data_IF_350005984941
#
_entry.id   IF_350005984941
#
_cell.length_a   1.000
_cell.length_b   1.000
_cell.length_c   1.000
_cell.angle_alpha   90.00
_cell.angle_beta   90.00
_cell.angle_gamma   90.00
#
_symmetry.space_group_name_H-M   'P 1'
#
loop_
_entity.id
_entity.type
_entity.pdbx_description
1 polymer ?
#
# COMPACT_ATOMS: atom_id res chain seq x y z
N UNK A 1 -0.28 6.45 23.02
CA UNK A 1 -0.27 8.24 21.87
C UNK A 1 0.09 8.36 20.61
N UNK A 2 -0.35 8.98 19.90
CA UNK A 2 0.21 8.64 18.26
C UNK A 2 0.81 10.01 17.80
N UNK A 3 1.39 9.67 16.72
CA UNK A 3 2.29 10.98 16.50
C UNK A 3 1.62 12.50 16.55
N UNK A 4 0.55 12.60 16.24
CA UNK A 4 -0.19 14.05 16.75
C UNK A 4 -0.36 14.90 18.14
N UNK A 5 -0.05 13.75 19.01
CA UNK A 5 0.47 14.13 20.42
C UNK A 5 1.92 14.10 20.56
N UNK A 6 2.92 13.18 20.17
CA UNK A 6 4.37 13.65 20.29
C UNK A 6 5.24 13.80 19.50
N UNK A 7 4.63 13.73 18.30
CA UNK A 7 5.67 14.25 17.64
C UNK A 7 6.65 13.01 17.02
N UNK A 8 6.56 12.22 17.55
CA UNK A 8 7.45 11.37 17.64
C UNK A 8 7.38 10.09 16.27
N UNK A 9 7.93 10.08 15.24
CA UNK A 9 7.83 9.58 14.19
C UNK A 9 7.86 8.05 14.19
N UNK A 10 8.14 6.99 15.23
CA UNK A 10 7.82 5.84 15.66
C UNK A 10 6.64 5.46 15.82
N UNK A 11 5.58 6.64 16.57
CA UNK A 11 4.62 6.08 16.53
C UNK A 11 3.67 6.79 15.22
N UNK A 12 3.88 6.82 14.33
CA UNK A 12 3.48 7.19 12.69
C UNK A 12 3.55 6.12 11.93
N UNK A 13 2.67 5.27 11.27
CA UNK A 13 2.93 4.08 10.07
C UNK A 13 3.18 4.84 8.81
N UNK A 14 2.10 6.06 8.91
CA UNK A 14 1.72 6.80 6.93
C UNK A 14 0.41 6.22 7.18
N UNK A 15 -0.68 5.41 7.90
CA UNK A 15 -1.76 5.03 7.08
C UNK A 15 -2.68 5.76 6.89
N UNK A 16 -2.45 7.30 6.89
CA UNK A 16 -3.66 8.27 6.59
C UNK A 16 -4.72 8.31 6.99
N UNK A 17 -5.07 7.31 7.88
CA UNK A 17 -6.43 7.06 8.54
C UNK A 17 -7.06 8.62 9.45
N UNK A 18 -5.80 9.60 9.83
CA UNK A 18 -6.02 10.98 10.53
C UNK A 18 -6.51 11.99 9.24
N UNK A 19 -5.86 11.57 8.42
CA UNK A 19 -6.42 12.84 7.35
C UNK A 19 -7.66 12.59 6.69
N UNK A 20 -8.11 10.97 6.60
CA UNK A 20 -9.16 10.45 5.86
C UNK A 20 -10.48 11.32 6.52
N UNK A 21 -10.37 10.65 7.94
CA UNK A 21 -11.35 10.85 8.99
C UNK A 21 -11.88 12.59 9.11
N UNK A 22 -10.82 13.68 8.72
CA UNK A 22 -10.86 15.22 9.46
C UNK A 22 -11.71 15.53 8.56
N UNK A 23 -13.07 16.22 8.76
CA UNK A 23 -14.47 16.88 8.10
C UNK A 23 -14.09 18.04 7.52
N UNK A 24 -12.77 18.65 7.83
CA UNK A 24 -12.67 19.84 7.91
C UNK A 24 -11.28 19.99 6.65
N UNK A 25 -10.67 18.78 6.85
CA UNK A 25 -9.18 18.59 5.78
C UNK A 25 -8.29 19.35 6.09
N UNK A 26 -8.17 19.74 7.80
CA UNK A 26 -7.53 20.10 8.25
C UNK A 26 -5.67 18.95 8.34
N UNK A 27 -5.77 18.25 7.87
CA UNK A 27 -4.49 17.60 7.95
C UNK A 27 -3.93 17.33 6.85
N UNK A 28 -2.85 17.59 6.58
CA UNK A 28 -2.06 17.29 5.24
C UNK A 28 -1.04 16.22 5.65
N UNK A 29 -0.03 15.44 4.09
CA UNK A 29 0.49 14.63 4.82
C UNK A 29 1.82 15.38 4.19
N UNK A 30 2.80 15.64 5.02
CA UNK A 30 4.16 16.20 4.60
C UNK A 30 4.98 15.59 4.56
N UNK A 31 6.03 15.31 3.71
CA UNK A 31 7.31 14.63 3.76
C UNK A 31 8.47 15.22 4.72
N UNK A 32 9.44 14.53 5.39
CA UNK A 32 10.38 14.66 5.97
C UNK A 32 11.65 14.61 4.82
N UNK A 33 12.69 14.89 5.49
CA UNK A 33 13.72 15.07 4.96
C UNK A 33 14.35 13.67 4.21
N UNK A 34 13.54 12.56 4.44
CA UNK A 34 13.90 11.70 3.51
C UNK A 34 12.58 11.00 2.90
N UNK A 35 11.57 11.73 2.94
CA UNK A 35 10.56 11.79 1.82
C UNK A 35 9.27 11.20 2.22
N UNK A 36 9.74 10.63 3.63
CA UNK A 36 8.40 9.93 4.21
C UNK A 36 7.56 10.59 5.32
N UNK A 37 5.74 10.72 4.77
CA UNK A 37 5.18 11.35 4.82
C UNK A 37 4.38 11.35 6.15
N UNK A 38 4.54 12.51 6.88
CA UNK A 38 3.62 12.46 8.49
C UNK A 38 2.15 13.42 8.22
N UNK A 39 1.79 13.56 9.32
CA UNK A 39 0.54 14.27 9.38
C UNK A 39 0.59 15.79 10.23
N UNK A 40 0.64 16.61 9.37
CA UNK A 40 0.47 18.13 9.82
C UNK A 40 -0.70 18.56 10.10
N UNK A 41 -1.42 19.18 11.03
CA UNK A 41 -2.22 19.95 11.14
C UNK A 41 -2.11 21.26 11.45
N UNK A 42 -3.10 21.64 10.06
CA UNK A 42 -3.49 23.36 9.71
C UNK A 42 -4.15 24.03 10.88
N UNK A 43 -3.66 24.50 11.71
CA UNK A 43 -4.52 25.15 12.81
C UNK A 43 -5.34 25.82 12.52
N UNK A 44 -6.04 26.54 11.63
CA UNK A 44 -6.77 27.64 11.13
C UNK A 44 -7.70 26.90 10.96
N UNK A 45 -7.83 25.75 10.73
CA UNK A 45 -9.07 24.56 9.83
C UNK A 45 -9.35 23.57 11.35
N UNK A 46 -8.40 23.50 12.33
CA UNK A 46 -8.49 22.41 13.03
C UNK A 46 -9.66 23.04 14.12
N UNK A 47 -10.90 21.99 13.78
CA UNK A 47 -11.75 22.72 14.98
C UNK A 47 -11.26 21.57 16.71
N UNK A 48 -10.57 21.13 16.88
CA UNK A 48 -10.05 20.53 18.00
C UNK A 48 -11.15 18.98 18.40
N UNK A 49 -11.71 18.37 17.38
CA UNK A 49 -12.78 17.78 17.27
C UNK A 49 -12.22 16.23 18.15
N UNK A 50 -10.59 15.83 18.21
CA UNK A 50 -10.01 14.67 18.44
C UNK A 50 -10.37 13.40 17.55
N UNK A 51 -11.08 13.63 16.39
CA UNK A 51 -11.40 12.38 15.71
C UNK A 51 -10.41 11.48 15.18
N UNK A 52 -8.90 12.35 14.28
CA UNK A 52 -8.12 12.04 14.19
C UNK A 52 -7.43 11.36 15.14
N UNK A 53 -7.36 11.46 16.49
CA UNK A 53 -6.81 11.09 17.35
C UNK A 53 -7.84 9.39 17.84
N UNK A 54 -9.05 9.27 17.44
CA UNK A 54 -9.67 8.18 18.03
C UNK A 54 -9.60 7.48 16.93
N UNK A 55 -9.26 7.80 15.73
CA UNK A 55 -8.80 6.71 14.82
C UNK A 55 -7.52 6.07 14.38
N UNK A 56 -7.04 6.96 15.34
CA UNK A 56 -5.30 6.62 14.80
C UNK A 56 -4.89 5.20 15.38
N UNK A 57 -4.48 3.93 14.55
CA UNK A 57 -4.23 2.51 15.41
C UNK A 57 -3.25 2.67 16.43
N UNK A 58 -2.32 3.34 16.72
CA UNK A 58 -1.22 3.59 17.58
C UNK A 58 -2.36 4.09 19.04
N UNK A 59 -3.23 4.46 18.81
CA UNK A 59 -4.29 4.48 20.10
C UNK A 59 -5.12 4.08 20.31
N UNK A 60 -5.61 2.77 19.48
CA UNK A 60 -6.42 1.54 19.78
C UNK A 60 -5.97 0.52 19.93
N UNK A 61 -6.41 -0.70 21.23
CA UNK A 61 -6.02 -1.57 21.22
C UNK A 61 -5.57 -2.79 20.30
N UNK A 62 -4.67 -3.26 20.38
CA UNK A 62 -4.28 -4.39 19.44
C UNK A 62 -5.76 -5.53 19.30
N UNK A 63 -6.49 -5.56 18.25
CA UNK A 63 -7.21 -6.56 18.34
C UNK A 63 -7.08 -7.95 18.14
N UNK A 64 -7.46 -8.53 19.75
CA UNK A 64 -6.87 -10.39 18.94
C UNK A 64 -7.65 -10.43 18.27
N UNK A 65 -7.29 -11.30 17.23
CA UNK A 65 -7.64 -12.25 16.17
C UNK A 65 -8.91 -13.19 17.45
N UNK A 66 -9.89 -13.56 17.31
CA UNK A 66 -10.31 -14.73 17.88
C UNK A 66 -10.60 -15.42 16.67
N UNK A 67 -9.84 -16.96 16.53
CA UNK A 67 -10.11 -17.46 15.25
C UNK A 67 -9.09 -18.48 14.93
N UNK A 68 -9.26 -19.88 14.49
CA UNK A 68 -8.18 -20.40 13.86
C UNK A 68 -7.47 -19.88 12.97
N UNK A 69 -6.40 -19.73 12.77
CA UNK A 69 -4.96 -19.54 11.64
C UNK A 69 -5.05 -20.34 11.12
N UNK A 70 -5.94 -20.45 9.55
CA UNK A 70 -5.32 -21.65 8.63
C UNK A 70 -4.09 -21.11 7.69
N UNK A 71 -3.37 -21.99 7.55
CA UNK A 71 -2.04 -21.28 6.55
C UNK A 71 -2.31 -22.23 5.20
N UNK A 72 -2.49 -21.75 4.16
CA UNK A 72 -2.54 -22.45 2.96
C UNK A 72 -1.21 -22.45 2.06
N UNK A 73 -0.66 -22.85 1.24
CA UNK A 73 0.09 -22.86 0.28
C UNK A 73 -0.32 -23.48 -1.22
N UNK A 74 -0.32 -22.22 -2.52
CA UNK A 74 -1.23 -22.84 -3.76
C UNK A 74 -0.29 -21.63 -4.67
N UNK A 75 -0.94 -21.82 -5.85
CA UNK A 75 -0.90 -21.13 -6.68
C UNK A 75 -2.12 -20.85 -7.64
N UNK A 76 -2.15 -19.74 -8.58
CA UNK A 76 -3.47 -19.84 -9.64
C UNK A 76 -3.00 -21.00 -10.64
N UNK A 77 -3.90 -21.40 -11.38
CA UNK A 77 -4.21 -21.97 -12.33
C UNK A 77 -4.08 -21.59 -13.85
N UNK A 78 -4.13 -20.43 -13.92
CA UNK A 78 -4.20 -19.84 -14.85
C UNK A 78 -2.78 -19.29 -14.80
N UNK A 79 -1.90 -19.98 -16.23
CA UNK A 79 -0.13 -19.98 -16.52
C UNK A 79 -0.01 -18.36 -16.62
N UNK A 80 -0.97 -17.47 -17.62
CA UNK A 80 -1.10 -16.23 -17.73
C UNK A 80 -0.44 -15.18 -16.74
N UNK A 81 -1.81 -15.57 -15.82
CA UNK A 81 -2.27 -14.59 -14.43
C UNK A 81 -0.82 -14.95 -13.77
N UNK A 82 -0.23 -16.05 -13.60
CA UNK A 82 0.86 -16.80 -12.65
C UNK A 82 1.94 -16.03 -13.40
N UNK A 83 2.39 -15.99 -14.82
CA UNK A 83 3.51 -15.52 -15.01
C UNK A 83 3.81 -13.78 -14.69
N UNK A 84 2.34 -13.06 -14.72
CA UNK A 84 2.35 -11.92 -14.42
C UNK A 84 1.91 -11.51 -12.82
N UNK A 85 2.38 -12.45 -12.12
CA UNK A 85 1.40 -12.42 -10.43
C UNK A 85 3.30 -12.21 -10.07
N UNK A 86 3.92 -12.06 -8.84
CA UNK A 86 5.04 -11.60 -7.99
C UNK A 86 5.15 -13.17 -7.34
N UNK A 87 4.24 -13.66 -7.14
CA UNK A 87 4.51 -14.87 -6.41
C UNK A 87 3.68 -15.78 -7.29
N UNK A 88 2.35 -16.72 -6.02
CA UNK A 88 1.25 -17.56 -6.76
C UNK A 88 0.20 -16.69 -6.95
N UNK A 89 0.16 -15.77 -7.44
CA UNK A 89 -1.47 -15.01 -7.74
C UNK A 89 -2.69 -15.43 -7.09
N UNK A 90 -2.39 -15.06 -5.13
CA UNK A 90 -3.09 -15.75 -4.55
C UNK A 90 -4.05 -14.00 -4.45
N UNK A 91 -3.76 -12.81 -4.58
CA UNK A 91 -4.68 -11.83 -5.11
C UNK A 91 -5.88 -12.06 -6.15
N UNK A 92 -5.08 -12.34 -7.30
CA UNK A 92 -6.37 -12.91 -8.55
C UNK A 92 -7.35 -13.82 -7.93
N UNK A 93 -6.83 -14.98 -7.46
CA UNK A 93 -7.42 -15.59 -6.91
C UNK A 93 -8.86 -15.25 -6.06
N UNK A 94 -7.86 -14.97 -5.09
CA UNK A 94 -9.22 -13.77 -3.91
C UNK A 94 -10.43 -13.20 -4.40
N UNK A 95 -9.80 -12.18 -5.65
CA UNK A 95 -10.60 -11.41 -6.03
C UNK A 95 -11.66 -12.27 -7.06
N UNK A 96 -11.23 -13.16 -7.95
CA UNK A 96 -12.37 -14.41 -8.86
C UNK A 96 -13.30 -14.83 -7.58
N UNK A 97 -12.74 -15.67 -6.55
CA UNK A 97 -13.37 -15.99 -5.95
C UNK A 97 -14.69 -14.91 -4.87
N UNK A 98 -14.12 -13.96 -4.55
CA UNK A 98 -14.96 -13.16 -3.75
C UNK A 98 -16.06 -11.81 -4.56
N UNK A 99 -15.52 -12.12 -5.63
CA UNK A 99 -15.91 -10.63 -6.62
C UNK A 99 -16.80 -11.10 -8.05
N UNK A 100 -18.42 -11.32 -7.38
CA UNK A 100 -19.14 -12.06 -8.24
C UNK A 100 -19.79 -10.85 -8.63
N UNK A 101 -20.58 -10.18 -8.19
CA UNK A 101 -21.82 -9.37 -8.80
C UNK A 101 -21.24 -7.58 -7.29
N UNK A 102 -21.82 -6.59 -8.21
CA UNK A 102 -22.13 -5.29 -7.44
C UNK A 102 -20.52 -4.93 -6.37
N UNK A 103 -19.25 -5.10 -7.06
CA UNK A 103 -17.96 -5.25 -6.32
C UNK A 103 -17.28 -4.21 -6.70
N UNK A 104 -16.05 -3.65 -5.71
CA UNK A 104 -14.92 -2.29 -6.15
C UNK A 104 -14.25 -2.76 -5.75
N UNK A 105 -12.67 -3.45 -6.06
CA UNK A 105 -11.65 -3.54 -5.35
C UNK A 105 -10.52 -2.36 -5.59
N UNK A 106 -9.87 -2.47 -4.36
CA UNK A 106 -8.84 -1.26 -4.25
C UNK A 106 -7.58 -1.97 -4.07
N UNK A 107 -6.54 -1.21 -4.46
CA UNK A 107 -4.83 -2.03 -4.24
C UNK A 107 -3.98 -0.79 -4.80
N UNK A 108 -3.10 -1.15 -4.46
CA UNK A 108 -1.79 -0.16 -4.68
C UNK A 108 -1.54 -0.04 -6.31
N UNK A 109 -1.39 1.04 -7.21
CA UNK A 109 -1.21 1.13 -8.16
C UNK A 109 0.18 1.76 -8.12
N UNK A 110 1.20 2.06 -9.77
CA UNK A 110 2.01 2.58 -10.11
C UNK A 110 1.71 3.49 -10.91
N UNK A 111 2.53 4.78 -11.14
CA UNK A 111 2.58 5.56 -11.97
C UNK A 111 3.68 6.43 -12.20
N UNK A 112 4.58 5.97 -13.20
CA UNK A 112 6.21 6.35 -12.87
C UNK A 112 6.91 5.67 -11.58
N UNK A 113 6.84 6.50 -10.75
CA UNK A 113 7.60 6.39 -9.31
C UNK A 113 6.73 6.51 -8.40
N UNK A 114 5.52 7.29 -8.81
CA UNK A 114 4.42 7.57 -7.89
C UNK A 114 3.78 6.05 -7.57
N UNK A 115 3.18 5.60 -6.15
CA UNK A 115 2.75 4.60 -5.62
C UNK A 115 1.49 5.32 -4.99
N UNK A 116 0.43 5.11 -5.57
CA UNK A 116 -0.94 5.11 -4.78
C UNK A 116 -2.13 4.37 -4.61
N UNK A 117 -3.21 3.81 -3.91
CA UNK A 117 -4.27 3.53 -3.99
C UNK A 117 -6.02 4.09 -5.05
N UNK A 118 -5.71 3.29 -5.73
CA UNK A 118 -6.63 3.39 -6.81
C UNK A 118 -7.93 1.80 -6.33
N UNK A 119 -9.15 1.77 -7.48
CA UNK A 119 -10.24 0.76 -7.81
C UNK A 119 -10.28 0.89 -8.33
N UNK A 120 -10.81 -0.16 -9.27
CA UNK A 120 -11.47 -0.73 -10.26
C UNK A 120 -13.11 -1.36 -9.91
N UNK A 121 -13.88 -1.10 -11.15
CA UNK A 121 -15.01 -1.70 -11.18
C UNK A 121 -15.06 -3.15 -11.82
N UNK A 122 -13.94 -3.31 -12.71
CA UNK A 122 -14.22 -4.67 -13.61
C UNK A 122 -12.78 -5.34 -13.18
N UNK A 123 -13.08 -7.06 -13.27
CA UNK A 123 -11.34 -7.47 -13.14
C UNK A 123 -10.55 -7.12 -14.42
N UNK A 124 -11.13 -7.08 -15.59
CA UNK A 124 -10.53 -7.35 -16.85
C UNK A 124 -8.87 -5.84 -16.70
N UNK A 125 -9.41 -5.47 -15.74
CA UNK A 125 -8.06 -4.14 -14.97
C UNK A 125 -7.15 -4.59 -14.20
N UNK A 126 -7.72 -5.96 -13.49
CA UNK A 126 -7.11 -6.80 -11.89
C UNK A 126 -5.40 -6.44 -12.23
N UNK A 127 -4.98 -6.16 -13.65
CA UNK A 127 -3.36 -6.28 -13.85
C UNK A 127 -2.57 -4.87 -13.06
N UNK A 128 -3.55 -3.81 -13.27
CA UNK A 128 -2.76 -2.71 -12.39
C UNK A 128 -2.23 -2.71 -11.10
N UNK A 129 -3.15 -3.47 -10.61
CA UNK A 129 -2.42 -3.98 -9.21
C UNK A 129 -1.78 -5.14 -9.16
N UNK A 130 -1.75 -5.73 -9.75
CA UNK A 130 -0.24 -7.27 -9.76
C UNK A 130 0.64 -6.73 -9.43
N UNK A 131 1.64 -7.51 -9.04
CA UNK A 131 3.00 -7.29 -8.75
C UNK A 131 3.42 -5.93 -7.43
N UNK A 132 4.40 -6.54 -6.86
CA UNK A 132 4.96 -6.00 -5.92
C UNK A 132 5.32 -4.56 -6.28
N UNK A 133 4.93 -3.66 -5.42
CA UNK A 133 5.35 -2.21 -5.46
C UNK A 133 6.28 -1.41 -3.97
N UNK A 134 7.78 -1.91 -3.73
CA UNK A 134 8.29 -1.29 -2.46
C UNK A 134 8.27 -0.10 -2.26
N UNK A 135 7.65 0.85 -2.02
CA UNK A 135 7.09 2.55 -1.80
C UNK A 135 6.12 2.18 -1.20
N UNK A 136 6.00 3.07 0.13
CA UNK A 136 4.67 3.31 0.48
C UNK A 136 3.40 4.00 -0.47
N UNK A 137 2.95 3.18 -0.65
CA UNK A 137 1.19 4.49 -1.65
C UNK A 137 0.91 5.24 -0.57
N UNK A 138 0.50 5.67 -1.10
CA UNK A 138 -0.59 7.06 -0.89
C UNK A 138 -2.08 6.62 -0.97
N UNK A 139 -2.18 6.44 0.22
CA UNK A 139 -3.99 6.15 0.30
C UNK A 139 -4.87 7.56 -0.34
N UNK A 140 -4.32 8.77 -0.30
CA UNK A 140 -5.43 9.66 -0.37
C UNK A 140 -6.66 9.84 0.15
N UNK A 141 -8.00 9.42 -1.13
CA UNK A 141 -9.14 9.48 -0.42
C UNK A 141 -9.61 8.14 -0.59
N UNK A 142 -8.97 7.25 -0.91
CA UNK A 142 -9.54 5.66 -0.50
C UNK A 142 -10.53 4.96 0.07
N UNK A 143 -9.65 5.49 1.65
CA UNK A 143 -11.14 5.13 2.68
C UNK A 143 -12.12 5.37 2.82
N UNK A 144 -12.21 6.92 2.25
CA UNK A 144 -13.60 7.55 2.29
C UNK A 144 -14.33 6.85 1.19
N UNK A 145 -13.46 6.58 -0.21
CA UNK A 145 -14.59 5.83 -0.75
C UNK A 145 -15.03 4.31 -0.86
N UNK A 146 -13.74 3.49 0.21
CA UNK A 146 -14.29 2.61 0.60
C UNK A 146 -15.70 2.25 1.70
N UNK A 147 -15.24 4.24 2.42
CA UNK A 147 -17.51 3.91 3.07
C UNK A 147 -18.17 4.33 2.36
N UNK A 148 -17.93 4.95 0.94
CA UNK A 148 -18.99 5.60 0.65
C UNK A 148 -19.77 4.02 -0.15
N UNK A 149 -18.87 3.37 -0.84
CA UNK A 149 -19.29 2.31 -1.35
C UNK A 149 -19.55 1.10 -0.65
N UNK A 150 -19.21 0.79 0.19
CA UNK A 150 -20.14 0.24 1.50
C UNK A 150 -21.68 0.71 1.51
N UNK A 151 -21.79 1.81 2.13
CA UNK A 151 -22.70 2.41 2.19
C UNK A 151 -23.84 2.84 1.06
N UNK A 152 -23.29 2.40 -0.05
CA UNK A 152 -24.18 1.84 -1.25
C UNK A 152 -24.73 0.37 -1.53
N UNK A 153 -24.09 -0.05 -0.60
CA UNK A 153 -24.40 -1.82 -0.42
C UNK A 153 -23.46 -3.07 -1.49
N UNK A 154 -22.27 -1.53 -1.69
CA UNK A 154 -21.89 -2.82 -2.93
C UNK A 154 -20.36 -3.76 -1.98
N UNK A 155 -20.22 -4.70 -2.80
CA UNK A 155 -18.63 -5.59 -1.97
C UNK A 155 -17.44 -5.01 -1.86
N UNK A 156 -17.02 -4.58 -1.08
CA UNK A 156 -15.79 -3.86 -1.30
C UNK A 156 -14.28 -4.78 -1.02
N UNK A 157 -13.44 -5.26 -1.85
CA UNK A 157 -12.02 -5.51 -1.57
C UNK A 157 -11.36 -4.48 -1.27
N UNK A 158 -10.64 -4.52 -0.37
CA UNK A 158 -8.65 -3.67 -0.01
C UNK A 158 -8.14 -4.49 0.27
N UNK A 159 -7.00 -3.96 -0.87
CA UNK A 159 -5.58 -4.71 -0.63
C UNK A 159 -4.87 -3.86 -0.18
N UNK A 160 -4.20 -4.12 0.90
CA UNK A 160 -3.08 -2.89 1.40
C UNK A 160 -1.93 -3.45 2.45
N UNK A 161 -1.11 -2.94 3.17
CA UNK A 161 -0.24 -3.39 3.90
C UNK A 161 -1.01 -3.71 5.56
N UNK A 162 -0.15 -4.16 6.20
CA UNK A 162 -0.71 -3.84 7.69
C UNK A 162 -1.23 -2.89 8.51
N UNK A 163 -0.40 -1.95 8.54
CA UNK A 163 -0.63 -0.86 8.56
C UNK A 163 -2.30 -0.16 8.01
N UNK A 164 -2.38 -0.01 6.47
CA UNK A 164 -3.17 0.63 5.91
C UNK A 164 -4.26 -0.05 5.89
N UNK A 165 -4.08 -1.22 6.38
CA UNK A 165 -5.23 -2.30 6.87
C UNK A 165 -5.66 -1.75 8.05
N UNK A 166 -5.21 -1.39 8.89
CA UNK A 166 -5.48 -1.13 10.15
C UNK A 166 -6.21 0.37 10.37
N UNK A 167 -5.58 0.87 9.73
CA UNK A 167 -6.02 2.45 9.24
C UNK A 167 -6.82 2.55 8.87
N UNK A 168 -7.51 1.69 7.71
CA UNK A 168 -9.02 1.45 7.12
C UNK A 168 -9.78 0.76 8.19
N UNK A 169 -9.61 -0.19 8.83
CA UNK A 169 -10.46 -0.83 9.68
C UNK A 169 -11.10 0.22 11.01
N UNK A 170 -10.12 0.88 11.63
CA UNK A 170 -10.42 1.98 12.47
C UNK A 170 -10.89 2.98 11.97
N UNK A 171 -10.81 3.76 10.44
CA UNK A 171 -11.85 5.07 9.67
C UNK A 171 -12.93 4.27 10.09
N UNK A 172 -13.54 2.71 9.69
CA UNK A 172 -14.85 2.23 9.49
C UNK A 172 -15.31 1.71 10.98
N UNK A 173 -14.74 2.13 11.94
CA UNK A 173 -15.32 1.40 13.07
C UNK A 173 -16.81 1.69 13.49
N UNK A 174 -17.37 2.60 13.08
CA UNK A 174 -18.99 2.47 12.87
C UNK A 174 -19.49 2.43 11.73
N UNK A 175 -19.05 1.76 10.70
CA UNK A 175 -19.60 1.59 9.75
C UNK A 175 -19.72 -0.30 9.73
N UNK A 176 -21.14 -0.48 8.98
CA UNK A 176 -21.25 -1.70 8.77
C UNK A 176 -19.83 -2.11 7.91
N UNK A 177 -19.31 -3.34 8.19
CA UNK A 177 -18.11 -4.00 7.26
C UNK A 177 -18.88 -5.04 6.52
N UNK A 178 -19.79 -5.71 6.90
CA UNK A 178 -20.32 -7.31 6.09
C UNK A 178 -19.71 -7.16 4.78
N UNK A 179 -19.74 -6.67 4.21
CA UNK A 179 -19.54 -6.62 2.54
C UNK A 179 -18.07 -5.92 2.12
N UNK A 180 -17.22 -6.06 3.27
CA UNK A 180 -15.36 -5.48 3.00
C UNK A 180 -14.69 -6.76 3.27
N UNK A 181 -14.23 -7.21 2.31
CA UNK A 181 -12.76 -8.31 2.27
C UNK A 181 -11.34 -7.40 2.55
N UNK A 182 -10.74 -7.59 3.51
CA UNK A 182 -9.16 -7.05 3.60
C UNK A 182 -8.34 -8.09 2.99
N UNK A 183 -7.83 -7.56 1.96
CA UNK A 183 -6.13 -8.33 2.04
C UNK A 183 -4.84 -8.04 2.53
N UNK A 184 -4.57 -8.15 3.36
CA UNK A 184 -3.64 -8.17 4.05
C UNK A 184 -2.29 -8.12 3.23
N UNK A 185 -1.03 -7.71 2.45
CA UNK A 185 0.14 -8.09 2.10
C UNK A 185 1.13 -8.19 3.10
N UNK A 186 1.88 -8.86 3.22
CA UNK A 186 3.06 -9.47 4.24
C UNK A 186 4.28 -7.87 3.82
N UNK A 187 4.59 -7.26 5.04
CA UNK A 187 5.05 -6.00 5.38
C UNK A 187 6.15 -5.95 6.08
N UNK A 188 7.28 -5.83 6.09
CA UNK A 188 8.32 -5.93 6.60
C UNK A 188 8.97 -4.20 7.13
N UNK A 189 8.24 -3.80 5.71
CA UNK A 189 8.61 -2.22 5.59
C UNK A 189 9.21 -1.90 4.60
N UNK A 190 9.05 -0.36 3.98
CA UNK A 190 9.31 0.56 2.98
C UNK A 190 10.66 1.33 2.66
N UNK A 191 11.23 1.25 2.03
CA UNK A 191 12.92 1.63 1.50
C UNK A 191 12.75 3.58 1.90
N UNK A 192 13.07 4.03 2.22
CA UNK A 192 12.93 5.90 2.21
C UNK A 192 12.35 6.28 0.28
N UNK A 193 11.37 7.00 0.20
CA UNK A 193 11.10 7.34 -1.12
C UNK A 193 12.27 8.09 -1.92
N UNK A 194 13.08 9.16 -0.93
CA UNK A 194 14.11 9.52 -1.31
C UNK A 194 15.35 8.66 -1.86
N UNK A 195 15.03 7.46 -1.48
CA UNK A 195 16.61 7.06 -2.57
C UNK A 195 15.71 6.48 -4.09
N UNK A 196 14.56 6.32 -4.00
CA UNK A 196 14.00 5.98 -5.52
C UNK A 196 14.09 7.29 -6.59
N UNK A 197 13.42 8.83 -5.58
CA UNK A 197 13.99 9.69 -6.45
C UNK A 197 15.53 9.84 -6.35
N UNK A 198 16.68 10.22 -5.83
CA UNK A 198 17.71 10.25 -5.97
C UNK A 198 18.20 9.36 -6.71
N UNK A 199 18.14 7.59 -7.31
CA UNK A 199 17.91 6.89 -8.16
C UNK A 199 17.75 7.22 -9.34
N UNK A 200 16.50 7.98 -9.50
CA UNK A 200 15.97 8.39 -10.81
C UNK A 200 16.85 9.61 -11.39
N UNK A 201 17.18 10.36 -10.29
CA UNK A 201 17.93 11.25 -11.41
C UNK A 201 19.48 11.26 -11.65
N UNK A 202 19.76 9.87 -10.81
CA UNK A 202 20.73 9.50 -11.36
C UNK A 202 20.80 8.76 -12.76
N UNK A 203 19.98 8.04 -12.94
CA UNK A 203 19.03 7.59 -14.32
C UNK A 203 19.34 8.27 -15.17
N UNK A 204 18.39 9.69 -15.32
CA UNK A 204 18.42 10.41 -15.82
C UNK A 204 19.44 11.53 -16.68
N UNK A 205 19.84 11.87 -15.63
CA UNK A 205 21.74 12.49 -15.65
C UNK A 205 22.79 11.06 -16.63
N UNK A 206 22.57 10.10 -16.57
CA UNK A 206 23.43 8.86 -17.43
C UNK A 206 22.80 8.75 -18.34
N UNK A 207 21.60 8.48 -18.55
CA UNK A 207 20.80 8.21 -19.84
C UNK A 207 19.89 8.96 -20.82
N UNK A 208 20.05 10.38 -19.97
CA UNK A 208 19.07 11.19 -20.47
C UNK A 208 17.15 10.43 -20.74
N UNK A 209 16.96 10.19 -20.21
CA UNK A 209 15.97 9.92 -20.30
C UNK A 209 15.12 9.45 -18.73
N UNK A 210 13.82 9.50 -18.17
CA UNK A 210 13.32 9.60 -16.54
C UNK A 210 13.20 7.76 -16.88
N UNK A 211 12.73 7.63 -15.45
CA UNK A 211 12.59 6.45 -15.20
C UNK A 211 10.77 6.19 -15.60
N UNK A 212 10.21 5.60 -16.40
CA UNK A 212 8.89 5.59 -16.46
C UNK A 212 8.33 4.44 -16.15
N UNK A 213 8.30 3.74 -15.28
CA UNK A 213 8.15 2.24 -14.89
C UNK A 213 9.18 1.30 -13.81
N UNK A 214 8.56 0.92 -12.95
CA UNK A 214 9.69 0.44 -11.92
C UNK A 214 8.80 -1.24 -12.12
N UNK A 215 9.30 -2.38 -11.90
CA UNK A 215 8.97 -3.76 -12.02
C UNK A 215 10.19 -4.41 -11.11
N UNK A 216 9.29 -4.12 -9.36
CA UNK A 216 10.53 -4.71 -8.43
C UNK A 216 10.57 -6.25 -8.59
N UNK A 217 10.33 -6.96 -8.96
CA UNK A 217 10.32 -8.31 -9.41
C UNK A 217 9.96 -9.11 -10.00
N UNK A 218 10.80 -8.47 -11.29
CA UNK A 218 10.86 -8.90 -12.55
C UNK A 218 11.13 -10.43 -12.76
N UNK A 219 10.16 -11.35 -13.18
CA UNK A 219 10.25 -12.64 -13.85
C UNK A 219 10.83 -12.87 -15.29
N UNK A 220 12.06 -12.56 -15.71
CA UNK A 220 12.47 -14.00 -16.98
C UNK A 220 12.96 -14.81 -16.60
N UNK A 221 12.01 -15.76 -16.84
CA UNK A 221 12.69 -17.51 -16.88
C UNK A 221 13.57 -17.53 -18.05
N UNK A 222 14.08 -16.94 -18.42
CA UNK A 222 15.00 -16.81 -19.57
C UNK A 222 16.57 -16.75 -18.70
N UNK A 223 16.59 -15.75 -17.87
CA UNK A 223 17.29 -15.22 -17.27
C UNK A 223 18.32 -15.62 -16.24
N UNK A 224 17.61 -17.20 -15.87
CA UNK A 224 18.06 -17.89 -14.98
C UNK A 224 19.39 -18.70 -15.56
N UNK A 225 19.17 -18.80 -17.14
CA UNK A 225 20.47 -19.71 -17.72
C UNK A 225 21.29 -18.41 -18.20
N UNK A 226 21.55 -17.16 -18.56
CA UNK A 226 21.45 -15.90 -19.33
C UNK A 226 21.74 -14.80 -18.71
N UNK A 227 23.31 -14.93 -18.06
CA UNK A 227 23.65 -13.82 -17.20
C UNK A 227 23.91 -12.30 -17.75
N UNK A 228 23.36 -12.30 -19.28
CA UNK A 228 23.99 -11.24 -19.93
C UNK A 228 22.72 -10.29 -20.32
N UNK A 229 21.76 -10.52 -20.67
CA UNK A 229 20.55 -9.31 -20.94
C UNK A 229 19.74 -8.91 -19.52
N UNK A 230 19.68 -8.37 -19.22
CA UNK A 230 18.66 -7.72 -17.86
C UNK A 230 19.76 -7.11 -16.91
N UNK A 231 21.03 -6.94 -17.12
CA UNK A 231 21.29 -6.42 -16.08
C UNK A 231 21.02 -4.97 -15.09
N UNK A 232 19.81 -4.50 -15.42
CA UNK A 232 20.08 -3.13 -15.10
C UNK A 232 18.30 -3.56 -14.09
N UNK A 233 17.28 -4.20 -14.42
CA UNK A 233 16.40 -4.34 -13.49
C UNK A 233 16.90 -5.44 -12.37
N UNK A 234 18.08 -6.34 -12.57
CA UNK A 234 18.36 -7.08 -11.93
C UNK A 234 19.56 -6.34 -10.28
N UNK A 235 19.87 -5.25 -11.08
CA UNK A 235 20.64 -4.44 -9.87
C UNK A 235 20.03 -3.44 -9.32
N UNK A 236 18.84 -2.65 -9.51
CA UNK A 236 17.65 -2.36 -8.27
C UNK A 236 17.23 -3.19 -7.97
N UNK A 237 16.94 -4.63 -8.13
CA UNK A 237 16.64 -5.04 -6.92
C UNK A 237 17.35 -5.67 -6.14
N UNK A 238 18.27 -6.49 -6.96
CA UNK A 238 19.53 -6.36 -5.53
C UNK A 238 20.09 -5.22 -4.53
N UNK A 239 20.03 -3.87 -5.16
CA UNK A 239 20.23 -3.01 -4.09
C UNK A 239 19.15 -2.93 -3.65
N UNK A 240 17.69 -2.96 -3.78
CA UNK A 240 16.44 -2.39 -2.82
C UNK A 240 16.54 -3.85 -2.08
N UNK A 241 16.94 -5.47 -2.57
CA UNK A 241 17.31 -6.17 -1.21
C UNK A 241 18.44 -6.16 -0.20
N UNK A 242 19.36 -5.60 -0.90
CA UNK A 242 20.30 -5.47 -0.24
C UNK A 242 19.90 -4.08 1.24
N UNK A 243 19.64 -3.31 1.00
CA UNK A 243 18.70 -2.29 1.70
C UNK A 243 17.57 -2.89 2.99
N UNK A 244 16.60 -4.01 2.26
CA UNK A 244 16.16 -4.65 2.97
C UNK A 244 16.77 -5.35 4.20
N UNK A 245 18.07 -5.57 3.93
CA UNK A 245 18.92 -6.75 4.40
C UNK A 245 19.84 -5.58 5.40
N UNK A 246 20.35 -4.74 5.23
CA UNK A 246 21.27 -3.61 6.27
C UNK A 246 20.57 -2.52 6.74
N UNK A 247 19.55 -1.94 6.76
CA UNK A 247 18.85 -1.00 7.86
C UNK A 247 17.66 -1.45 8.02
N UNK A 248 17.61 -1.39 9.18
CA UNK A 248 16.50 -1.72 10.14
C UNK A 248 15.48 -0.59 9.21
N UNK A 249 14.49 -1.01 8.88
CA UNK A 249 13.47 -0.62 8.39
C UNK A 249 12.61 0.07 9.55
N UNK A 250 12.10 1.80 9.10
CA UNK A 250 11.78 2.53 10.27
C UNK A 250 10.55 2.14 11.08
N UNK A 251 9.89 1.17 10.55
CA UNK A 251 8.48 0.46 10.61
C UNK A 251 8.27 -0.86 10.94
N UNK A 252 8.39 -1.33 11.76
CA UNK A 252 7.98 -2.79 12.24
C UNK A 252 6.42 -2.34 13.18
#
# INVERSE_FOLDING_TARGET
>A
MCYLDTNDKITCSGCEACANICPHKAICMIPDSEEFRYPKINIDLCTNCGLCRKVCPYNLSPQKCSGMNYTFGGHIKNQKVLSESTSGGAFSAIVDAWCDKNYVIFGAVSDGLNVYHDHIFDKKYLDKFRKSKYIQSNIGNAYTYVKKFLQDGKKVLFSGTPCQIAGLKSFLLNCDQANLLTVEVICEGVPTPLYLKSYNEYITAKYHSSVKSIDYRYKDFKSYFNHLIGRWDFQVMQLLSLIHISEPTRRR
#
